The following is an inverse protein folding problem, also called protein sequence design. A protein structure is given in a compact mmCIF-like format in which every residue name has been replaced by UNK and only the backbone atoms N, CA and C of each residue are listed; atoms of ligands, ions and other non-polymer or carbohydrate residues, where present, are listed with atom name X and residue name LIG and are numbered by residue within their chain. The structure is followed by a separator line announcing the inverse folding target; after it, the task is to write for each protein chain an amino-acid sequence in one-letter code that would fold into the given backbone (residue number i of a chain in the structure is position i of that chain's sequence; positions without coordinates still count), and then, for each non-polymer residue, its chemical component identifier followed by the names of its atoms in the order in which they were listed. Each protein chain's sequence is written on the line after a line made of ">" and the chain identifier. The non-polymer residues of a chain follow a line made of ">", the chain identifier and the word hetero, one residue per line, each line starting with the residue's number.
data_IF_956632410293
#
_entry.id   IF_956632410293
#
_cell.length_a   1.000
_cell.length_b   1.000
_cell.length_c   1.000
_cell.angle_alpha   90.00
_cell.angle_beta   90.00
_cell.angle_gamma   90.00
#
_symmetry.space_group_name_H-M   'P 1'
#
loop_
_entity.id
_entity.type
_entity.pdbx_description
1 polymer ?
#
# COMPACT_ATOMS: atom_id res chain seq x y z
N UNK A 1 25.82 41.91 -13.02
CA UNK A 1 25.72 40.76 -12.24
C UNK A 1 24.47 40.18 -10.99
N UNK A 2 24.25 41.13 -10.73
CA UNK A 2 23.33 41.00 -9.44
C UNK A 2 21.90 41.27 -10.31
N UNK A 3 21.43 41.14 -11.51
CA UNK A 3 20.17 41.26 -12.36
C UNK A 3 19.87 39.60 -12.70
N UNK A 4 21.26 38.22 -12.66
CA UNK A 4 21.29 37.12 -13.51
C UNK A 4 20.93 36.32 -12.06
N UNK A 5 21.06 37.18 -10.79
CA UNK A 5 20.87 35.80 -9.79
C UNK A 5 19.12 36.05 -9.64
N UNK A 6 18.25 36.84 -10.13
CA UNK A 6 17.28 36.71 -9.48
C UNK A 6 16.61 35.93 -10.37
N UNK A 7 16.76 35.91 -11.46
CA UNK A 7 16.82 34.66 -12.29
C UNK A 7 16.60 32.99 -12.25
N UNK A 8 17.55 32.83 -11.44
CA UNK A 8 18.56 31.60 -10.80
C UNK A 8 17.43 30.81 -9.58
N UNK A 9 16.40 32.00 -9.16
CA UNK A 9 15.56 31.61 -7.67
C UNK A 9 14.49 31.51 -8.48
N UNK A 10 13.76 31.79 -9.59
CA UNK A 10 12.56 31.05 -9.91
C UNK A 10 12.52 29.88 -10.31
N UNK A 11 13.28 28.83 -10.44
CA UNK A 11 13.56 27.46 -10.87
C UNK A 11 13.73 26.43 -10.16
N UNK A 12 13.66 26.78 -8.52
CA UNK A 12 13.79 25.56 -7.64
C UNK A 12 12.02 25.43 -7.36
N UNK A 13 10.80 25.89 -7.48
CA UNK A 13 9.37 25.13 -7.43
C UNK A 13 9.47 23.81 -8.34
N UNK A 14 9.91 22.83 -7.77
CA UNK A 14 9.62 21.37 -8.46
C UNK A 14 7.83 21.47 -7.87
N UNK A 15 7.00 21.92 -7.71
CA UNK A 15 5.92 21.22 -7.35
C UNK A 15 5.54 20.22 -8.61
N UNK A 16 5.55 18.88 -7.80
CA UNK A 16 5.19 17.71 -8.07
C UNK A 16 3.56 18.25 -8.48
N UNK A 17 3.66 16.97 -9.75
CA UNK A 17 2.09 18.02 -10.85
C UNK A 17 1.21 16.65 -10.42
N UNK A 18 -0.09 16.69 -9.84
CA UNK A 18 -1.31 15.69 -9.29
C UNK A 18 -1.25 15.12 -11.14
N UNK A 19 -1.48 14.03 -10.80
CA UNK A 19 -1.83 12.44 -12.13
C UNK A 19 -3.15 12.83 -12.62
N UNK A 20 -4.14 13.12 -12.13
CA UNK A 20 -5.41 13.78 -12.35
C UNK A 20 -6.15 12.22 -13.19
N UNK A 21 -5.63 11.13 -12.44
CA UNK A 21 -6.00 9.52 -12.70
C UNK A 21 -7.26 9.83 -11.92
N UNK A 22 -8.29 9.23 -11.99
CA UNK A 22 -9.40 9.14 -11.02
C UNK A 22 -8.62 7.61 -9.90
N UNK A 23 -9.44 8.21 -8.67
CA UNK A 23 -9.20 7.87 -7.75
C UNK A 23 -9.91 5.51 -7.84
N UNK A 24 -9.15 4.79 -7.23
CA UNK A 24 -9.92 3.54 -7.89
C UNK A 24 -10.63 3.65 -6.48
N UNK A 25 -11.82 2.63 -6.55
CA UNK A 25 -12.51 2.18 -5.86
C UNK A 25 -11.90 0.46 -5.88
N UNK A 26 -11.57 0.26 -4.69
CA UNK A 26 -11.39 -1.53 -4.02
C UNK A 26 -12.17 -2.55 -3.47
N UNK A 27 -12.23 -3.60 -3.85
CA UNK A 27 -13.37 -4.21 -2.94
C UNK A 27 -12.74 -5.55 -2.53
N UNK A 28 -12.60 -5.43 -1.61
CA UNK A 28 -12.58 -6.66 -1.18
C UNK A 28 -13.01 -7.93 -0.94
N UNK A 29 -12.20 -9.13 -1.41
CA UNK A 29 -12.41 -10.67 -1.83
C UNK A 29 -12.72 -11.65 -0.82
N UNK A 30 -11.45 -12.18 -0.35
CA UNK A 30 -10.16 -13.21 0.03
C UNK A 30 -9.39 -12.54 0.57
N UNK A 31 -8.90 -13.16 2.20
CA UNK A 31 -7.85 -13.64 2.35
C UNK A 31 -7.28 -15.30 2.14
N UNK A 32 -6.01 -15.69 2.43
CA UNK A 32 -5.67 -16.98 2.04
C UNK A 32 -4.07 -17.09 2.74
N UNK A 33 -3.36 -17.74 3.81
CA UNK A 33 -2.01 -17.30 3.87
C UNK A 33 -1.39 -18.31 2.76
N UNK A 34 -0.20 -17.75 3.05
CA UNK A 34 1.09 -18.53 1.82
C UNK A 34 1.21 -19.69 2.38
N UNK A 35 1.90 -20.99 1.61
CA UNK A 35 2.52 -21.93 1.99
C UNK A 35 3.50 -21.75 2.97
N UNK A 36 4.43 -21.01 2.78
CA UNK A 36 5.02 -20.95 4.21
C UNK A 36 5.14 -20.01 5.63
N UNK A 37 3.27 -19.32 5.46
CA UNK A 37 2.65 -18.79 6.26
C UNK A 37 3.68 -17.49 7.23
N UNK A 38 4.24 -17.27 5.57
CA UNK A 38 5.21 -15.75 6.40
C UNK A 38 4.34 -14.56 5.56
N UNK A 39 3.19 -14.67 4.30
CA UNK A 39 2.45 -13.65 3.63
C UNK A 39 1.10 -14.56 3.83
N UNK A 40 0.08 -13.30 2.92
CA UNK A 40 -1.11 -13.17 2.70
C UNK A 40 -1.32 -13.24 1.62
N UNK A 41 -2.18 -14.21 0.61
CA UNK A 41 -2.71 -13.61 -0.52
C UNK A 41 -4.17 -12.72 -0.20
N UNK A 42 -4.08 -11.51 -0.91
CA UNK A 42 -5.09 -10.45 -0.47
C UNK A 42 -5.42 -10.87 -1.55
N UNK A 43 -6.43 -10.91 -1.95
CA UNK A 43 -7.23 -10.70 -3.55
C UNK A 43 -8.89 -9.66 -3.33
N UNK A 44 -8.85 -8.86 -4.22
CA UNK A 44 -9.61 -7.88 -4.26
C UNK A 44 -10.26 -7.41 -6.00
N UNK A 45 -11.08 -6.50 -6.21
CA UNK A 45 -11.22 -6.49 -7.17
C UNK A 45 -11.40 -4.54 -7.21
N UNK A 46 -11.48 -4.17 -8.72
CA UNK A 46 -11.51 -2.38 -8.59
C UNK A 46 -11.70 -1.91 -9.72
N UNK A 47 -12.63 -1.12 -9.33
CA UNK A 47 -13.55 -0.18 -10.71
C UNK A 47 -12.62 0.48 -11.99
N UNK A 48 -11.19 0.08 -11.08
CA UNK A 48 -10.40 1.02 -12.56
C UNK A 48 -9.09 -0.34 -12.63
N UNK A 49 -8.42 0.02 -13.93
CA UNK A 49 -7.93 -0.99 -14.30
C UNK A 49 -6.31 -0.41 -14.02
N UNK A 50 -5.87 -0.73 -12.93
CA UNK A 50 -4.46 -0.58 -11.89
C UNK A 50 -3.38 -0.94 -12.49
N UNK A 51 -3.05 -1.67 -13.17
CA UNK A 51 -1.90 -2.27 -13.62
C UNK A 51 -1.34 -1.43 -14.74
N UNK A 52 -2.25 -0.21 -15.42
CA UNK A 52 -2.14 0.21 -16.60
C UNK A 52 -2.45 1.85 -16.54
N UNK A 53 -2.80 1.68 -15.58
CA UNK A 53 -2.97 3.25 -14.38
C UNK A 53 -1.90 4.18 -15.46
N UNK A 54 -0.90 3.48 -15.11
CA UNK A 54 0.61 4.65 -14.61
C UNK A 54 1.29 3.61 -16.15
N UNK A 55 1.88 4.40 -16.93
CA UNK A 55 2.72 3.64 -18.07
C UNK A 55 3.94 3.45 -17.98
N UNK A 56 4.46 5.07 -17.01
CA UNK A 56 5.88 5.10 -15.72
C UNK A 56 5.71 4.77 -14.33
N UNK A 57 5.97 4.32 -13.66
CA UNK A 57 6.22 4.21 -12.24
C UNK A 57 7.64 3.69 -11.81
N UNK A 58 7.93 3.88 -10.57
CA UNK A 58 9.06 3.16 -9.97
C UNK A 58 8.55 2.00 -9.10
N UNK A 59 6.98 1.87 -8.77
CA UNK A 59 6.70 0.96 -7.90
C UNK A 59 5.23 0.71 -7.73
N UNK A 60 4.75 -0.08 -7.41
CA UNK A 60 2.95 -0.39 -6.94
C UNK A 60 3.09 -1.64 -6.41
N UNK A 61 2.08 -1.05 -5.61
CA UNK A 61 2.04 -2.31 -4.28
C UNK A 61 0.67 -1.72 -3.33
N UNK A 62 0.28 -3.30 -2.63
CA UNK A 62 -1.31 -2.76 -1.76
C UNK A 62 -0.30 -2.40 -0.65
N UNK A 63 -0.68 -1.34 0.09
CA UNK A 63 -0.19 -1.12 1.58
C UNK A 63 -1.11 -0.99 2.33
N UNK A 64 -1.15 -1.67 3.43
CA UNK A 64 -2.22 -2.39 4.50
C UNK A 64 -1.67 -1.49 5.95
N UNK A 65 -2.47 -0.59 6.83
CA UNK A 65 -2.33 -0.04 8.11
C UNK A 65 -2.75 -1.15 8.75
N UNK A 66 -1.67 -1.35 10.38
CA UNK A 66 -1.68 -2.37 11.56
C UNK A 66 -2.04 -1.23 12.39
N UNK A 67 -2.67 -1.55 13.56
CA UNK A 67 -2.89 -1.15 14.93
C UNK A 67 -3.87 0.45 14.52
N UNK A 68 -4.55 0.51 13.59
CA UNK A 68 -4.98 1.37 13.32
C UNK A 68 -4.63 3.11 12.38
N UNK A 69 -3.19 2.67 12.17
CA UNK A 69 -2.79 3.78 11.69
C UNK A 69 -2.35 3.68 9.87
N UNK A 70 -3.49 4.68 10.01
CA UNK A 70 -4.20 4.72 8.88
C UNK A 70 -3.69 5.82 8.10
N UNK A 71 -2.97 6.35 8.65
CA UNK A 71 -2.06 7.66 7.30
C UNK A 71 -1.10 7.20 6.04
N UNK A 72 -1.32 7.26 5.24
CA UNK A 72 -0.92 6.97 3.87
C UNK A 72 0.05 8.00 3.62
N UNK A 73 -0.02 9.07 4.15
CA UNK A 73 0.63 10.38 3.89
C UNK A 73 2.49 10.14 3.39
N UNK A 74 2.95 10.73 2.53
CA UNK A 74 4.29 10.61 2.00
C UNK A 74 5.13 11.44 3.71
N UNK A 75 6.11 10.39 4.37
CA UNK A 75 6.36 11.04 5.41
C UNK A 75 6.29 10.55 6.77
N UNK A 76 5.37 10.42 6.71
CA UNK A 76 4.47 9.29 7.58
C UNK A 76 5.50 8.28 7.90
N UNK A 77 5.48 7.90 9.55
CA UNK A 77 6.32 6.67 9.81
C UNK A 77 5.57 5.78 10.28
N UNK A 78 4.83 5.10 9.65
CA UNK A 78 3.62 4.00 10.13
C UNK A 78 4.45 2.60 10.87
N UNK A 79 4.09 2.56 12.58
CA UNK A 79 4.48 1.58 13.17
C UNK A 79 5.05 0.13 12.84
N UNK A 80 3.71 -0.25 12.40
CA UNK A 80 3.10 -1.59 11.66
C UNK A 80 2.36 -1.48 10.29
N UNK A 81 2.93 -1.83 9.67
CA UNK A 81 2.15 -2.07 7.76
C UNK A 81 2.28 -3.40 7.20
N UNK A 82 1.48 -3.88 6.32
CA UNK A 82 1.98 -4.98 5.61
C UNK A 82 2.27 -4.28 3.87
N UNK A 83 2.99 -5.10 3.35
CA UNK A 83 2.72 -4.44 1.86
C UNK A 83 2.98 -5.78 1.12
N UNK A 84 2.72 -5.62 -0.60
CA UNK A 84 2.90 -6.38 -1.41
C UNK A 84 2.53 -6.12 -2.88
N UNK A 85 3.32 -6.45 -3.60
CA UNK A 85 2.96 -6.43 -5.44
C UNK A 85 1.89 -6.95 -5.58
N UNK A 86 1.35 -5.77 -6.31
CA UNK A 86 0.16 -6.32 -6.72
C UNK A 86 -0.50 -7.30 -8.40
N UNK A 87 -1.30 -7.87 -8.79
CA UNK A 87 -0.72 -8.95 -9.77
C UNK A 87 -2.18 -9.38 -10.15
N UNK A 88 -2.43 -9.45 -11.45
CA UNK A 88 -3.83 -10.09 -12.13
C UNK A 88 -3.95 -11.35 -11.27
N UNK A 89 -5.11 -11.87 -10.51
CA UNK A 89 -5.58 -12.65 -10.14
C UNK A 89 -5.55 -13.67 -11.39
N UNK A 90 -4.87 -14.96 -11.41
CA UNK A 90 -5.15 -16.23 -12.13
C UNK A 90 -6.54 -16.38 -12.77
N UNK A 91 -6.87 -16.55 -14.01
CA UNK A 91 -8.64 -16.21 -14.48
C UNK A 91 -9.29 -15.33 -14.71
N UNK A 92 -9.08 -13.66 -14.59
CA UNK A 92 -9.83 -12.95 -13.96
C UNK A 92 -9.81 -11.90 -15.28
N UNK A 93 -10.50 -11.47 -16.23
CA UNK A 93 -10.49 -10.41 -17.08
C UNK A 93 -10.41 -8.78 -15.81
N UNK A 94 -9.46 -7.72 -16.60
CA UNK A 94 -9.17 -6.65 -15.81
C UNK A 94 -10.49 -6.14 -14.78
N UNK A 95 -9.68 -6.02 -13.79
CA UNK A 95 -10.67 -5.64 -12.28
C UNK A 95 -10.56 -6.21 -11.46
N UNK A 96 -10.31 -8.05 -11.37
CA UNK A 96 -9.54 -8.36 -10.03
C UNK A 96 -8.16 -9.00 -10.00
N UNK A 97 -7.66 -8.95 -8.37
CA UNK A 97 -6.28 -8.80 -7.94
C UNK A 97 -5.73 -9.60 -7.15
N UNK A 98 -4.63 -9.57 -7.16
CA UNK A 98 -4.10 -10.66 -5.85
C UNK A 98 -2.66 -9.34 -5.24
N UNK A 99 -2.47 -9.85 -4.16
CA UNK A 99 -1.19 -9.04 -3.52
C UNK A 99 -0.74 -9.94 -2.75
N UNK A 100 0.72 -10.44 -2.44
CA UNK A 100 1.15 -10.96 -1.75
C UNK A 100 1.92 -9.75 -0.50
N UNK A 101 0.34 -9.81 0.53
CA UNK A 101 0.92 -8.70 1.60
C UNK A 101 1.99 -9.71 2.60
N UNK A 102 2.91 -9.12 3.01
CA UNK A 102 3.77 -9.69 4.32
C UNK A 102 3.51 -8.21 5.15
N UNK A 103 3.30 -8.76 6.53
CA UNK A 103 3.53 -7.72 7.53
C UNK A 103 5.27 -7.58 8.40
N UNK A 104 5.19 -6.33 8.44
CA UNK A 104 6.46 -5.88 9.15
C UNK A 104 6.21 -4.80 9.84
N UNK A 105 7.08 -4.12 11.33
CA UNK A 105 7.64 -3.69 12.09
C UNK A 105 8.84 -2.46 11.62
N UNK A 106 8.15 -1.33 11.66
CA UNK A 106 9.74 -0.63 11.77
C UNK A 106 10.31 -0.38 12.44
N UNK A 107 11.33 -0.61 12.92
CA UNK A 107 11.96 -0.72 13.69
C UNK A 107 12.34 0.83 14.53
N UNK A 108 12.98 0.94 15.44
CA UNK A 108 13.06 2.50 16.62
C UNK A 108 14.01 3.36 15.57
N UNK A 109 15.14 2.36 14.53
CA UNK A 109 15.40 3.13 13.69
C UNK A 109 15.01 3.43 12.51
N UNK A 110 14.71 4.95 11.40
CA UNK A 110 14.52 4.61 10.24
C UNK A 110 15.11 3.86 9.66
N UNK A 111 14.83 2.91 8.18
CA UNK A 111 15.48 1.76 7.22
C UNK A 111 15.56 0.53 7.87
N UNK A 112 15.41 0.53 9.39
CA UNK A 112 15.38 -1.14 9.87
C UNK A 112 14.05 -1.57 10.20
N UNK A 113 13.60 -2.47 9.18
CA UNK A 113 12.32 -3.43 8.93
C UNK A 113 12.58 -5.04 9.89
N UNK A 114 11.35 -5.52 10.29
CA UNK A 114 11.25 -6.73 11.12
C UNK A 114 9.79 -7.35 10.20
N UNK A 115 10.48 -8.59 9.95
CA UNK A 115 9.12 -9.19 9.70
C UNK A 115 7.97 -9.66 11.02
N UNK A 116 6.89 -8.79 10.88
CA UNK A 116 6.31 -9.71 12.54
C UNK A 116 6.09 -11.51 12.44
N UNK A 117 6.39 -11.89 13.88
CA UNK A 117 6.26 -12.85 13.76
C UNK A 117 4.65 -13.41 14.03
N UNK A 118 3.99 -14.92 13.96
CA UNK A 118 2.67 -15.05 14.35
C UNK A 118 1.92 -14.35 15.08
N UNK A 119 2.40 -15.11 16.07
CA UNK A 119 1.80 -14.12 17.77
C UNK A 119 2.07 -12.73 17.62
N UNK A 120 2.64 -12.09 16.91
CA UNK A 120 2.67 -10.48 16.68
C UNK A 120 1.72 -9.97 16.34
N UNK A 121 2.24 -10.68 15.04
CA UNK A 121 0.91 -10.11 14.22
C UNK A 121 -0.60 -10.22 14.36
N UNK A 122 -0.78 -11.57 14.82
CA UNK A 122 -2.11 -11.72 15.78
C UNK A 122 -2.45 -10.96 16.89
N UNK A 123 -1.28 -10.25 17.68
CA UNK A 123 -1.84 -9.41 18.84
C UNK A 123 -2.00 -7.82 18.00
N UNK A 124 -1.23 -7.55 16.74
CA UNK A 124 -1.50 -6.57 16.24
C UNK A 124 -3.00 -6.26 15.41
N UNK A 125 -3.42 -7.68 14.58
CA UNK A 125 -4.35 -7.58 14.29
C UNK A 125 -5.73 -7.50 15.45
N UNK A 126 -5.60 -7.88 16.48
CA UNK A 126 -6.70 -7.50 17.64
C UNK A 126 -6.55 -6.39 18.18
N UNK A 127 -5.54 -4.70 17.71
CA UNK A 127 -6.09 -4.03 18.78
C UNK A 127 -7.18 -3.15 17.34
N UNK A 128 -7.64 -3.46 16.27
CA UNK A 128 -8.88 -3.01 15.40
C UNK A 128 -9.48 -3.81 14.86
N UNK A 129 -10.55 -3.70 14.42
CA UNK A 129 -11.50 -4.76 13.75
C UNK A 129 -11.30 -4.61 12.24
N UNK A 130 -10.71 -3.59 12.14
CA UNK A 130 -10.22 -3.50 10.42
C UNK A 130 -8.78 -3.14 10.26
N UNK A 131 -8.16 -3.52 9.37
CA UNK A 131 -6.97 -3.45 8.51
C UNK A 131 -7.38 -2.69 7.30
N UNK A 132 -7.03 -1.48 7.19
CA UNK A 132 -7.29 -0.63 6.29
C UNK A 132 -5.94 -0.53 4.90
N UNK A 133 -6.50 -0.70 3.71
CA UNK A 133 -5.58 -0.97 3.02
C UNK A 133 -5.80 0.01 1.76
N UNK A 134 -4.71 0.36 0.68
CA UNK A 134 -4.65 1.06 -0.46
C UNK A 134 -3.57 1.10 -1.20
N UNK A 135 -4.18 1.30 -2.39
CA UNK A 135 -3.30 0.50 -3.78
C UNK A 135 -2.20 1.76 -3.68
N UNK A 136 -1.06 1.63 -4.17
CA UNK A 136 0.12 2.99 -4.33
C UNK A 136 0.36 2.71 -5.32
N UNK A 137 0.77 3.86 -6.29
CA UNK A 137 1.93 3.78 -6.96
C UNK A 137 3.10 5.13 -7.07
N UNK A 138 4.16 4.81 -6.76
CA UNK A 138 5.08 5.48 -6.73
C UNK A 138 5.34 5.78 -8.34
N UNK A 139 5.52 7.58 -8.92
CA UNK A 139 5.90 7.96 -9.97
C UNK A 139 7.15 8.71 -9.89
N UNK A 140 7.98 9.44 -11.24
CA UNK A 140 8.87 10.06 -11.13
C UNK A 140 8.64 11.54 -11.78
N UNK A 141 7.35 11.85 -11.67
CA UNK A 141 6.85 13.07 -12.33
C UNK A 141 5.35 13.48 -11.71
N UNK A 142 4.88 12.53 -11.35
CA UNK A 142 3.95 13.14 -10.57
C UNK A 142 3.70 12.55 -8.81
N UNK A 143 2.80 12.93 -8.16
CA UNK A 143 2.67 12.77 -6.52
C UNK A 143 2.21 11.37 -6.58
N UNK A 144 2.52 10.55 -5.73
CA UNK A 144 2.15 9.44 -5.00
C UNK A 144 0.81 9.46 -5.47
N UNK A 145 0.21 7.94 -6.22
CA UNK A 145 -1.18 7.60 -6.09
C UNK A 145 -1.61 6.80 -5.39
N UNK A 146 -2.62 7.61 -4.60
CA UNK A 146 -3.29 6.01 -3.60
C UNK A 146 -5.00 5.45 -4.56
N UNK A 147 -5.40 4.68 -4.42
CA UNK A 147 -7.04 3.96 -4.63
C UNK A 147 -7.78 4.63 -2.70
N UNK A 148 -8.98 4.82 -3.28
CA UNK A 148 -9.62 4.69 -2.13
C UNK A 148 -9.40 4.02 -0.81
N UNK A 149 -9.73 4.17 0.37
CA UNK A 149 -9.25 2.87 1.41
C UNK A 149 -10.31 1.97 1.56
N UNK A 150 -9.24 0.42 1.15
CA UNK A 150 -10.05 -0.53 1.11
C UNK A 150 -9.75 -1.25 3.00
N UNK A 151 -11.41 -1.13 3.68
CA UNK A 151 -11.65 -1.77 4.90
C UNK A 151 -11.50 -3.19 4.34
N UNK A 152 -11.03 -4.30 4.85
CA UNK A 152 -10.43 -5.60 5.55
C UNK A 152 -10.76 -5.82 6.92
N UNK A 153 -11.93 -6.83 7.30
CA UNK A 153 -12.03 -7.47 8.86
C UNK A 153 -10.60 -8.04 9.29
N UNK A 154 -10.01 -7.45 10.11
CA UNK A 154 -8.89 -8.23 10.81
C UNK A 154 -9.08 -9.62 11.19
N UNK A 155 -10.55 -9.96 11.14
CA UNK A 155 -10.95 -11.18 11.78
C UNK A 155 -10.79 -12.18 10.29
N UNK A 156 -10.78 -11.57 9.30
CA UNK A 156 -10.08 -12.79 8.36
C UNK A 156 -8.64 -12.91 7.88
N UNK A 157 -7.85 -11.88 8.55
CA UNK A 157 -6.36 -12.10 9.05
C UNK A 157 -6.07 -12.95 9.94
N UNK A 158 -6.62 -12.88 10.75
CA UNK A 158 -6.60 -14.01 12.65
C UNK A 158 -7.27 -15.46 11.77
N UNK A 159 -8.27 -15.51 10.87
CA UNK A 159 -8.70 -16.97 10.35
C UNK A 159 -8.03 -17.72 9.78
N UNK A 160 -6.93 -16.92 9.01
CA UNK A 160 -6.74 -16.97 7.91
C UNK A 160 -5.08 -17.62 8.77
N UNK A 161 -4.41 -16.88 9.86
CA UNK A 161 -3.57 -17.50 10.47
C UNK A 161 -3.41 -18.77 11.26
N UNK A 162 -4.78 -19.78 11.31
CA UNK A 162 -5.59 -20.96 11.79
C UNK A 162 -5.57 -20.45 13.57
N UNK A 163 -5.67 -21.60 14.34
CA UNK A 163 -6.19 -20.94 15.68
C UNK A 163 -4.61 -21.24 16.24
#
# INVERSE_FOLDING_TARGET
>A
MRRYIALAFLLCCSCTSNHGRPIAKLDFESISITPSASSFFVRFSSDTDLLTLFQSKIGEELVCALEGDADFSIGHYQRGYGSGIVEFSDNSSKGNYIARVIFRETGAVRGKERILARDELRRALKVNDVVVCVFRVHTTKYETYFSDFMPIPSMDFIRALGT
#
